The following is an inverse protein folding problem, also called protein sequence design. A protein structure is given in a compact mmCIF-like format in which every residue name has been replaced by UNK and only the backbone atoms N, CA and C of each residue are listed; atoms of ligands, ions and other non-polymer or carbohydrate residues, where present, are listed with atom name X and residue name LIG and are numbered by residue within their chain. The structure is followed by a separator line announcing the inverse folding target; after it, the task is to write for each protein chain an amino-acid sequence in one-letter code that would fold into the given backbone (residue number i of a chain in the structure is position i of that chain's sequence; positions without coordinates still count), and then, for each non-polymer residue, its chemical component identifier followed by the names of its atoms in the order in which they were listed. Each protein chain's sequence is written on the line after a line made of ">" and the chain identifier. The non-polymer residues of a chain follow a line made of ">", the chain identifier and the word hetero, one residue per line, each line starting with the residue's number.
data_IF_490259730633
#
_entry.id   IF_490259730633
#
_cell.length_a   1.000
_cell.length_b   1.000
_cell.length_c   1.000
_cell.angle_alpha   90.00
_cell.angle_beta   90.00
_cell.angle_gamma   90.00
#
_symmetry.space_group_name_H-M   'P 1'
#
loop_
_entity.id
_entity.type
_entity.pdbx_description
1 polymer ?
#
# COMPACT_ATOMS: atom_id res chain seq x y z
N UNK A 1 -14.47 -11.40 -0.41
CA UNK A 1 -14.45 -11.26 -1.90
C UNK A 1 -13.04 -11.46 -2.86
N UNK A 2 -13.14 -12.66 -3.40
CA UNK A 2 -11.78 -12.67 -4.01
C UNK A 2 -11.62 -12.41 -5.59
N UNK A 3 -10.20 -11.94 -5.93
CA UNK A 3 -9.81 -11.63 -6.84
C UNK A 3 -8.77 -12.20 -7.23
N UNK A 4 -8.04 -13.43 -7.88
CA UNK A 4 -6.84 -13.45 -8.34
C UNK A 4 -6.40 -13.60 -9.39
N UNK A 5 -5.15 -13.45 -9.97
CA UNK A 5 -4.40 -13.95 -11.27
C UNK A 5 -3.92 -15.38 -11.32
N UNK A 6 -4.65 -15.79 -12.44
CA UNK A 6 -4.67 -17.12 -12.82
C UNK A 6 -3.25 -17.32 -13.65
N UNK A 7 -2.68 -18.13 -12.92
CA UNK A 7 -0.67 -18.22 -13.12
C UNK A 7 -1.63 -19.68 -14.81
N UNK A 8 -0.55 -19.91 -15.21
CA UNK A 8 -0.59 -20.49 -16.25
C UNK A 8 -0.80 -21.90 -16.42
N UNK A 9 -0.41 -22.19 -15.31
CA UNK A 9 0.01 -23.69 -14.54
C UNK A 9 -1.17 -24.56 -13.69
N UNK A 10 -2.19 -23.37 -13.87
CA UNK A 10 -3.04 -23.91 -12.82
C UNK A 10 -4.49 -24.95 -14.05
N UNK A 11 -4.61 -26.39 -13.66
CA UNK A 11 -5.28 -27.08 -14.73
C UNK A 11 -6.64 -26.79 -15.05
N UNK A 12 -7.33 -25.91 -14.29
CA UNK A 12 -8.66 -25.35 -14.70
C UNK A 12 -8.55 -24.09 -15.52
N UNK A 13 -7.12 -23.62 -15.84
CA UNK A 13 -6.83 -22.15 -16.75
C UNK A 13 -6.85 -22.61 -18.02
N UNK A 14 -6.87 -23.89 -18.64
CA UNK A 14 -6.38 -24.18 -19.99
C UNK A 14 -8.14 -23.56 -20.78
N UNK A 15 -9.30 -23.94 -19.83
CA UNK A 15 -10.12 -23.41 -20.72
C UNK A 15 -10.78 -21.96 -20.61
N UNK A 16 -10.26 -20.98 -19.36
CA UNK A 16 -10.72 -19.44 -18.77
C UNK A 16 -9.94 -18.39 -20.51
N UNK A 17 -8.76 -18.89 -20.51
CA UNK A 17 -7.85 -17.79 -21.38
C UNK A 17 -8.50 -17.36 -22.41
N UNK A 18 -8.59 -18.93 -23.34
CA UNK A 18 -9.36 -18.66 -24.85
C UNK A 18 -10.71 -18.68 -24.76
N UNK A 19 -11.45 -18.60 -23.68
CA UNK A 19 -13.59 -17.99 -23.26
C UNK A 19 -13.13 -16.70 -23.37
N UNK A 20 -11.95 -15.97 -22.13
CA UNK A 20 -12.37 -14.33 -22.35
C UNK A 20 -11.51 -13.86 -23.52
N UNK A 21 -10.13 -14.92 -24.37
CA UNK A 21 -10.01 -14.01 -25.73
C UNK A 21 -11.02 -14.04 -26.77
N UNK A 22 -11.96 -14.61 -26.77
CA UNK A 22 -12.72 -14.80 -27.64
C UNK A 22 -14.30 -13.94 -27.58
N UNK A 23 -14.15 -13.05 -26.09
CA UNK A 23 -14.87 -12.36 -25.40
C UNK A 23 -14.93 -10.73 -26.49
N UNK A 24 -15.95 -10.01 -26.48
CA UNK A 24 -15.96 -8.80 -27.34
C UNK A 24 -14.91 -7.73 -26.44
N UNK A 25 -13.86 -6.93 -26.74
CA UNK A 25 -13.18 -6.54 -26.46
C UNK A 25 -14.06 -5.02 -26.04
N UNK A 26 -14.00 -4.10 -24.52
CA UNK A 26 -14.37 -2.82 -24.07
C UNK A 26 -13.10 -2.39 -24.08
N UNK A 27 -13.48 -0.73 -23.83
CA UNK A 27 -12.11 0.14 -23.71
C UNK A 27 -11.25 0.28 -24.87
N UNK A 28 -10.45 1.81 -25.26
CA UNK A 28 -9.33 1.38 -24.64
C UNK A 28 -9.68 1.90 -23.07
N UNK A 29 -8.67 1.37 -21.64
CA UNK A 29 -8.54 1.33 -20.71
C UNK A 29 -6.96 1.86 -20.28
N UNK A 30 -6.94 2.96 -19.15
CA UNK A 30 -5.21 2.56 -19.19
C UNK A 30 -4.66 2.42 -17.78
N UNK A 31 -3.61 1.38 -17.49
CA UNK A 31 -2.94 0.98 -16.54
C UNK A 31 -1.43 1.55 -16.46
N UNK A 32 -1.21 2.15 -15.13
CA UNK A 32 0.60 2.29 -14.79
C UNK A 32 0.90 1.02 -14.60
N UNK A 33 2.15 0.88 -15.26
CA UNK A 33 2.93 -0.55 -15.73
C UNK A 33 4.25 0.05 -14.74
N UNK A 34 4.51 -0.32 -13.26
CA UNK A 34 5.83 0.20 -12.89
C UNK A 34 6.57 -0.39 -13.03
N UNK A 35 7.78 0.27 -13.67
CA UNK A 35 8.96 -0.14 -14.16
C UNK A 35 9.76 -1.04 -13.28
N UNK A 36 10.28 -1.48 -14.35
CA UNK A 36 11.09 -3.13 -13.78
C UNK A 36 12.12 -3.48 -14.73
N UNK A 37 13.39 -3.89 -14.16
CA UNK A 37 14.57 -3.89 -14.55
C UNK A 37 14.76 -2.39 -15.58
N UNK A 38 15.18 -2.55 -16.82
CA UNK A 38 15.86 -1.34 -17.74
C UNK A 38 14.45 -0.46 -18.10
N UNK A 39 13.35 -1.36 -18.29
CA UNK A 39 12.24 -0.58 -18.55
C UNK A 39 11.50 0.41 -17.65
N UNK A 40 11.36 1.99 -18.45
CA UNK A 40 10.15 2.84 -17.56
C UNK A 40 9.34 2.55 -16.91
N UNK A 41 8.56 3.35 -15.78
CA UNK A 41 7.53 3.18 -15.77
C UNK A 41 6.86 3.76 -16.66
N UNK A 42 5.27 3.10 -17.67
CA UNK A 42 4.71 3.61 -18.53
C UNK A 42 2.75 3.48 -18.29
N UNK A 43 2.49 4.29 -18.85
CA UNK A 43 0.96 4.17 -19.25
C UNK A 43 1.12 3.27 -20.07
N UNK A 44 -0.11 2.13 -20.28
CA UNK A 44 -0.12 0.97 -20.43
C UNK A 44 -1.67 1.21 -21.25
N UNK A 45 -2.05 1.25 -22.52
CA UNK A 45 -3.48 0.64 -22.84
C UNK A 45 -3.45 -0.37 -23.41
N UNK A 46 -4.73 -0.36 -22.46
CA UNK A 46 -5.07 -2.20 -22.94
C UNK A 46 -6.26 -1.96 -23.07
N UNK A 47 -6.89 -3.33 -23.69
CA UNK A 47 -8.43 -3.95 -23.64
C UNK A 47 -8.85 -4.38 -22.41
N UNK A 48 -9.85 -4.51 -22.20
CA UNK A 48 -10.94 -5.35 -20.47
C UNK A 48 -11.63 -6.29 -21.58
N UNK A 49 -11.74 -7.93 -21.21
CA UNK A 49 -12.64 -8.39 -21.89
C UNK A 49 -13.24 -9.14 -20.79
N UNK A 50 -14.29 -9.23 -20.65
CA UNK A 50 -15.01 -10.51 -19.22
C UNK A 50 -16.00 -11.68 -20.03
N UNK A 51 -16.04 -12.41 -19.66
CA UNK A 51 -16.62 -13.66 -19.50
C UNK A 51 -17.31 -14.47 -18.59
N UNK A 52 -18.31 -15.31 -18.25
CA UNK A 52 -18.32 -16.36 -17.32
C UNK A 52 -18.24 -17.43 -17.83
N UNK A 53 -17.39 -18.57 -16.61
CA UNK A 53 -17.19 -19.63 -16.75
C UNK A 53 -17.02 -20.59 -15.73
N UNK A 54 -17.44 -22.03 -16.09
CA UNK A 54 -18.10 -23.35 -15.18
C UNK A 54 -15.87 -23.47 -15.11
N UNK A 55 -15.96 -23.51 -13.31
CA UNK A 55 -14.22 -23.89 -13.54
C UNK A 55 -14.93 -25.69 -12.73
N UNK A 56 -14.46 -26.39 -14.05
CA UNK A 56 -14.60 -28.29 -13.59
C UNK A 56 -13.48 -27.99 -12.22
N UNK A 57 -13.70 -29.09 -10.85
CA UNK A 57 -12.56 -29.54 -10.45
C UNK A 57 -11.51 -30.18 -10.96
N UNK A 58 -10.25 -30.60 -10.41
CA UNK A 58 -8.96 -31.16 -10.77
C UNK A 58 -9.63 -32.53 -11.34
N UNK A 59 -9.01 -33.14 -12.47
CA UNK A 59 -9.30 -34.49 -12.80
C UNK A 59 -9.26 -35.85 -11.73
N UNK A 60 -7.94 -35.23 -10.74
CA UNK A 60 -8.05 -36.11 -9.45
C UNK A 60 -9.05 -36.22 -8.35
N UNK A 61 -9.88 -35.38 -8.29
CA UNK A 61 -10.57 -34.67 -7.11
C UNK A 61 -11.78 -34.65 -7.82
N UNK A 62 -12.20 -35.33 -8.76
CA UNK A 62 -13.14 -34.90 -9.57
C UNK A 62 -14.57 -35.51 -9.04
N UNK A 63 -14.73 -36.68 -8.08
CA UNK A 63 -15.80 -37.47 -7.23
C UNK A 63 -16.07 -36.40 -6.09
N UNK A 64 -17.49 -36.17 -6.35
CA UNK A 64 -18.12 -35.77 -5.39
C UNK A 64 -18.12 -34.08 -5.17
N UNK A 65 -17.12 -33.50 -6.02
CA UNK A 65 -17.11 -31.73 -6.47
C UNK A 65 -17.92 -31.57 -7.41
N UNK A 66 -18.80 -30.40 -7.63
CA UNK A 66 -19.44 -29.23 -8.38
C UNK A 66 -18.77 -28.81 -9.11
N UNK A 67 -18.62 -28.49 -10.31
CA UNK A 67 -18.46 -26.89 -11.18
C UNK A 67 -18.91 -25.75 -10.48
N UNK A 68 -18.00 -24.51 -10.66
CA UNK A 68 -18.12 -23.51 -9.72
C UNK A 68 -17.95 -22.32 -10.81
N UNK A 69 -18.93 -21.94 -11.03
CA UNK A 69 -19.49 -20.43 -11.85
C UNK A 69 -18.55 -19.72 -11.18
N UNK A 70 -17.92 -19.01 -12.42
CA UNK A 70 -16.82 -17.73 -11.87
C UNK A 70 -16.95 -16.53 -13.08
N UNK A 71 -16.64 -15.68 -12.83
CA UNK A 71 -16.40 -14.50 -14.10
C UNK A 71 -15.19 -14.36 -14.19
N UNK A 72 -14.63 -14.21 -15.48
CA UNK A 72 -13.16 -14.01 -15.58
C UNK A 72 -12.94 -12.42 -16.65
N UNK A 73 -12.25 -11.88 -16.17
CA UNK A 73 -11.70 -10.35 -16.84
C UNK A 73 -10.48 -10.22 -16.77
N UNK A 74 -9.79 -10.50 -18.79
CA UNK A 74 -9.34 -10.39 -19.31
C UNK A 74 -8.47 -8.86 -19.71
N UNK A 75 -7.35 -8.48 -18.71
CA UNK A 75 -6.68 -7.04 -19.31
C UNK A 75 -5.66 -7.33 -20.00
N UNK A 76 -5.17 -6.65 -21.17
CA UNK A 76 -4.20 -7.13 -21.99
C UNK A 76 -3.65 -5.65 -23.19
N UNK A 77 -2.57 -5.58 -22.79
CA UNK A 77 -1.92 -4.58 -23.98
C UNK A 77 -1.86 -4.90 -25.11
N UNK A 78 -2.76 -4.53 -26.10
CA UNK A 78 -2.55 -4.73 -27.40
C UNK A 78 -1.62 -4.05 -28.16
N UNK A 79 -0.70 -3.36 -27.78
CA UNK A 79 0.54 -2.50 -28.59
C UNK A 79 1.42 -2.23 -27.45
N UNK A 80 1.95 -3.06 -26.89
CA UNK A 80 3.01 -2.97 -25.76
C UNK A 80 4.37 -2.14 -27.07
N UNK A 81 5.13 -1.63 -25.78
CA UNK A 81 6.79 -0.82 -26.49
C UNK A 81 7.44 -1.98 -26.96
N UNK A 82 8.10 -1.90 -27.98
CA UNK A 82 8.88 -2.72 -28.84
C UNK A 82 10.35 -3.15 -27.66
N UNK A 83 10.30 -4.24 -27.44
CA UNK A 83 11.26 -5.38 -26.34
C UNK A 83 10.47 -5.22 -25.01
N UNK A 84 9.20 -4.79 -24.91
CA UNK A 84 8.47 -4.95 -23.85
C UNK A 84 7.53 -6.55 -23.68
N UNK A 85 7.23 -7.36 -22.32
CA UNK A 85 6.05 -8.06 -22.59
C UNK A 85 5.24 -7.22 -21.90
N UNK A 86 3.92 -8.09 -22.80
CA UNK A 86 2.56 -7.21 -22.95
C UNK A 86 2.40 -7.35 -21.36
N UNK A 87 1.58 -6.30 -21.12
CA UNK A 87 1.10 -6.62 -19.44
C UNK A 87 -0.67 -7.22 -20.01
N UNK A 88 -0.23 -8.73 -19.42
CA UNK A 88 -1.74 -9.51 -19.04
C UNK A 88 -2.22 -10.00 -18.38
N UNK A 89 -3.67 -9.57 -17.64
CA UNK A 89 -3.96 -9.89 -16.43
C UNK A 89 -5.25 -10.91 -16.84
N UNK A 90 -5.01 -12.01 -16.37
CA UNK A 90 -6.52 -12.82 -16.01
C UNK A 90 -6.81 -13.01 -14.54
N UNK A 91 -7.98 -12.42 -14.67
CA UNK A 91 -8.50 -12.02 -13.58
C UNK A 91 -9.66 -12.83 -12.89
N UNK A 92 -9.60 -13.86 -12.18
CA UNK A 92 -11.17 -14.59 -11.61
C UNK A 92 -11.89 -13.97 -10.52
N UNK A 93 -13.01 -13.87 -10.82
CA UNK A 93 -14.05 -13.17 -9.71
C UNK A 93 -15.31 -13.52 -9.44
N UNK A 94 -15.19 -13.73 -8.32
CA UNK A 94 -17.60 -14.28 -7.87
C UNK A 94 -18.15 -12.95 -8.12
N UNK A 95 -17.42 -11.92 -8.15
CA UNK A 95 -18.43 -10.76 -8.41
C UNK A 95 -19.11 -11.32 -9.47
N UNK A 96 -20.23 -9.88 -10.09
CA UNK A 96 -21.14 -10.02 -10.69
C UNK A 96 -20.49 -9.12 -11.99
N UNK A 97 -20.04 -9.15 -12.89
CA UNK A 97 -19.95 -8.44 -13.76
C UNK A 97 -20.69 -8.76 -15.39
N UNK A 98 -21.35 -7.70 -15.91
CA UNK A 98 -22.07 -7.29 -16.55
C UNK A 98 -21.57 -6.54 -17.57
N UNK A 99 -20.79 -4.93 -17.07
CA UNK A 99 -20.43 -4.09 -17.62
C UNK A 99 -19.16 -3.60 -17.71
N UNK A 100 -18.25 -2.87 -18.33
CA UNK A 100 -17.28 -2.17 -18.13
C UNK A 100 -16.84 -2.20 -17.29
N UNK A 101 -17.93 -1.05 -16.81
CA UNK A 101 -17.42 -0.73 -14.89
C UNK A 101 -16.96 -1.38 -14.12
N UNK A 102 -18.00 -2.43 -13.96
CA UNK A 102 -17.88 -3.52 -13.39
C UNK A 102 -16.75 -4.63 -13.24
N UNK A 103 -16.21 -4.89 -14.73
CA UNK A 103 -14.84 -5.42 -15.02
C UNK A 103 -13.84 -4.75 -14.43
N UNK A 104 -14.00 -3.24 -14.51
CA UNK A 104 -13.02 -2.25 -14.60
C UNK A 104 -13.08 -1.95 -13.04
N UNK A 105 -13.72 -2.33 -11.89
CA UNK A 105 -13.41 -1.88 -10.84
C UNK A 105 -13.08 -3.15 -10.01
N UNK A 106 -13.22 -4.81 -10.81
CA UNK A 106 -12.16 -6.05 -10.35
C UNK A 106 -11.12 -5.93 -10.41
N UNK A 107 -10.36 -4.77 -12.11
CA UNK A 107 -8.77 -5.14 -12.25
C UNK A 107 -8.72 -3.48 -10.86
N UNK A 108 -9.71 -2.79 -10.73
CA UNK A 108 -8.74 -1.59 -9.93
C UNK A 108 -8.67 -2.15 -8.52
N UNK A 109 -9.20 -3.03 -7.92
CA UNK A 109 -9.41 -3.75 -7.11
C UNK A 109 -8.11 -4.74 -6.90
N UNK A 110 -7.58 -5.63 -8.33
CA UNK A 110 -6.49 -5.99 -8.13
C UNK A 110 -4.89 -5.68 -8.39
N UNK A 111 -5.44 -4.22 -8.44
CA UNK A 111 -4.09 -3.18 -7.86
C UNK A 111 -4.11 -3.10 -7.08
N UNK A 112 -5.02 -2.89 -6.30
CA UNK A 112 -4.47 -3.17 -4.51
C UNK A 112 -3.95 -4.13 -4.05
N UNK A 113 -3.81 -5.13 -4.89
CA UNK A 113 -3.15 -6.29 -3.98
C UNK A 113 -1.49 -6.20 -3.57
N UNK A 114 -1.18 -5.86 -3.99
CA UNK A 114 0.48 -4.38 -3.93
C UNK A 114 0.59 -4.53 -2.65
N UNK A 115 -0.85 -3.66 -1.84
CA UNK A 115 -0.69 -2.85 -0.74
C UNK A 115 -0.61 -4.38 0.74
N UNK A 116 -0.82 -5.38 0.45
CA UNK A 116 -0.22 -6.66 1.01
C UNK A 116 1.25 -6.88 0.97
N UNK A 117 1.68 -6.66 -0.28
CA UNK A 117 2.98 -7.01 -0.04
C UNK A 117 4.09 -5.83 0.50
N UNK A 118 3.48 -4.87 0.87
CA UNK A 118 4.04 -3.51 1.28
C UNK A 118 3.74 -3.50 2.75
N UNK A 119 2.52 -4.26 3.41
CA UNK A 119 2.28 -4.71 4.44
C UNK A 119 3.60 -5.43 5.10
N UNK A 120 3.54 -6.85 4.01
CA UNK A 120 4.90 -7.79 4.83
C UNK A 120 6.19 -6.90 4.66
N UNK A 121 6.19 -6.56 4.00
CA UNK A 121 7.43 -5.18 3.87
C UNK A 121 7.55 -4.48 5.16
N UNK A 122 6.72 -3.77 5.79
CA UNK A 122 6.71 -3.41 7.01
C UNK A 122 6.72 -4.56 7.97
N UNK A 123 6.35 -5.35 8.23
CA UNK A 123 6.56 -6.42 8.94
C UNK A 123 8.18 -7.01 9.15
N UNK A 124 8.68 -7.45 8.22
CA UNK A 124 9.78 -8.09 7.82
C UNK A 124 10.83 -7.09 7.96
N UNK A 125 10.96 -6.19 7.43
CA UNK A 125 11.91 -5.23 6.99
C UNK A 125 11.83 -4.01 8.38
N UNK A 126 10.62 -3.31 8.48
CA UNK A 126 10.51 -2.47 9.38
C UNK A 126 10.85 -3.07 10.97
N UNK A 127 9.63 -3.40 11.23
CA UNK A 127 9.40 -4.60 12.28
C UNK A 127 10.15 -5.48 12.77
N UNK A 128 11.39 -6.19 11.60
CA UNK A 128 12.12 -7.26 12.14
C UNK A 128 11.57 -8.51 12.27
N UNK A 129 10.51 -8.85 12.02
CA UNK A 129 9.70 -9.91 13.27
C UNK A 129 10.44 -11.52 12.65
N UNK A 130 11.15 -11.04 11.25
CA UNK A 130 12.25 -12.72 11.37
C UNK A 130 13.41 -12.44 12.04
N UNK A 131 13.46 -11.44 12.78
CA UNK A 131 14.97 -11.63 13.85
C UNK A 131 14.34 -12.24 15.21
N UNK A 132 13.09 -12.08 15.87
CA UNK A 132 13.01 -12.07 16.66
C UNK A 132 12.99 -13.79 17.00
N UNK A 133 13.82 -13.65 18.45
CA UNK A 133 14.96 -14.96 18.89
C UNK A 133 13.78 -15.51 20.09
N UNK A 134 12.63 -15.24 20.10
CA UNK A 134 11.36 -15.60 21.21
C UNK A 134 11.34 -17.41 21.33
N UNK A 135 11.99 -17.59 22.58
CA UNK A 135 11.87 -19.10 23.36
C UNK A 135 10.77 -20.14 22.63
N UNK A 136 9.47 -19.30 22.51
CA UNK A 136 8.22 -20.64 22.59
C UNK A 136 6.76 -19.73 21.17
N UNK A 137 7.03 -20.61 20.38
CA UNK A 137 5.53 -20.34 19.37
C UNK A 137 4.77 -19.31 20.25
N UNK A 138 3.66 -19.40 21.44
CA UNK A 138 3.38 -18.20 21.83
C UNK A 138 3.98 -17.21 22.17
N UNK A 139 5.10 -16.86 22.29
CA UNK A 139 5.44 -15.52 22.33
C UNK A 139 6.08 -15.14 21.24
N UNK A 140 6.41 -16.30 20.07
CA UNK A 140 5.75 -15.08 18.78
C UNK A 140 4.79 -14.76 17.95
N UNK A 141 3.60 -15.79 18.85
CA UNK A 141 2.41 -15.63 17.94
C UNK A 141 1.81 -13.74 18.28
N UNK A 142 2.02 -13.83 19.63
CA UNK A 142 1.64 -12.82 20.46
C UNK A 142 2.69 -11.20 19.82
N UNK A 143 4.11 -11.41 19.68
CA UNK A 143 4.73 -10.37 19.23
C UNK A 143 3.76 -10.39 17.58
N UNK A 144 3.59 -10.67 16.70
CA UNK A 144 3.23 -10.67 15.74
C UNK A 144 1.98 -10.49 15.85
N UNK A 145 1.24 -10.52 16.22
CA UNK A 145 0.05 -10.13 16.49
C UNK A 145 0.17 -8.42 17.17
N UNK A 146 0.69 -7.81 17.76
CA UNK A 146 1.16 -6.78 17.71
C UNK A 146 2.12 -5.54 17.02
N UNK A 147 3.26 -6.50 16.26
CA UNK A 147 3.89 -5.85 15.08
C UNK A 147 2.57 -5.88 13.94
N UNK A 148 2.02 -6.60 13.88
CA UNK A 148 0.66 -6.69 12.92
C UNK A 148 0.22 -5.44 12.91
N UNK A 149 -0.27 -4.73 13.92
CA UNK A 149 -1.10 -3.78 14.53
C UNK A 149 -0.04 -2.48 14.02
N UNK A 150 0.88 -2.44 14.22
CA UNK A 150 2.24 -1.57 14.00
C UNK A 150 2.43 -1.48 12.45
N UNK A 151 2.66 -2.51 11.88
CA UNK A 151 2.59 -2.75 10.51
C UNK A 151 1.24 -2.10 9.81
N UNK A 152 0.04 -2.23 10.10
CA UNK A 152 -0.70 -1.56 9.49
C UNK A 152 -0.89 0.11 9.90
N UNK A 153 -0.71 0.43 10.68
CA UNK A 153 -0.81 1.92 11.61
C UNK A 153 0.38 2.99 10.69
N UNK A 154 1.31 1.94 10.15
CA UNK A 154 2.67 2.97 9.45
C UNK A 154 2.04 2.84 8.11
N UNK A 155 1.59 1.71 7.28
CA UNK A 155 0.67 1.49 6.08
C UNK A 155 -0.23 2.16 6.05
N UNK A 156 -1.22 2.33 6.76
CA UNK A 156 -2.12 3.25 6.78
C UNK A 156 -2.16 5.06 6.60
N UNK A 157 -1.43 5.25 7.70
CA UNK A 157 -0.55 6.67 7.54
C UNK A 157 -0.08 7.20 6.45
N UNK A 158 1.00 5.81 6.19
CA UNK A 158 1.50 6.61 4.51
C UNK A 158 0.40 6.67 3.37
N UNK A 159 -0.64 5.97 3.33
CA UNK A 159 -1.49 6.01 2.62
C UNK A 159 -2.85 7.31 2.76
N UNK A 160 -2.74 7.47 3.82
CA UNK A 160 -3.68 8.90 4.89
C UNK A 160 -3.23 9.97 4.10
N UNK A 161 -1.84 10.58 3.96
CA UNK A 161 -1.14 11.70 3.53
C UNK A 161 -1.13 11.37 1.83
N UNK A 162 -1.50 10.35 1.01
CA UNK A 162 -1.61 10.23 0.08
C UNK A 162 -3.50 10.83 -0.42
N UNK A 163 -4.49 10.12 -0.22
CA UNK A 163 -4.91 10.33 0.25
C UNK A 163 -5.90 11.39 0.83
N UNK A 164 -5.58 12.16 2.22
CA UNK A 164 -5.82 13.42 2.45
C UNK A 164 -5.10 14.17 2.96
N UNK A 165 -4.47 14.68 2.23
CA UNK A 165 -2.86 15.48 2.73
C UNK A 165 -2.98 16.74 3.71
N UNK A 166 -4.40 17.25 3.14
CA UNK A 166 -4.52 18.51 3.62
C UNK A 166 -5.20 18.85 4.80
N UNK A 167 -5.56 17.86 5.57
CA UNK A 167 -6.24 17.37 6.90
C UNK A 167 -4.99 18.14 7.56
N UNK A 168 -5.84 18.12 8.82
CA UNK A 168 -5.16 18.25 10.56
C UNK A 168 -4.26 17.18 10.83
N UNK A 169 -2.63 17.37 11.23
CA UNK A 169 -1.98 15.74 11.55
C UNK A 169 -1.98 16.06 12.82
N UNK A 170 -3.13 16.77 13.42
CA UNK A 170 -3.82 16.15 14.84
C UNK A 170 -5.19 15.19 14.32
N UNK A 171 -5.77 14.72 13.33
CA UNK A 171 -6.09 13.90 13.82
C UNK A 171 -5.26 12.25 13.30
N UNK A 172 -4.11 12.25 13.27
CA UNK A 172 -2.93 11.14 13.56
C UNK A 172 -1.89 11.15 14.43
N UNK A 173 -1.38 12.35 14.78
CA UNK A 173 -0.70 12.38 15.82
C UNK A 173 -1.36 13.30 16.90
N UNK A 174 -0.80 12.66 18.34
CA UNK A 174 -1.17 13.49 19.36
C UNK A 174 -0.22 14.94 19.46
N UNK A 175 -1.03 15.65 20.33
CA UNK A 175 0.04 17.18 20.56
C UNK A 175 1.24 17.56 20.92
N UNK A 176 1.21 16.48 21.54
CA UNK A 176 3.25 16.82 21.79
C UNK A 176 3.91 15.71 20.69
N UNK A 177 3.39 15.19 20.02
CA UNK A 177 4.12 14.61 18.76
C UNK A 177 4.13 15.66 17.60
N UNK A 178 2.98 16.07 17.09
CA UNK A 178 2.88 16.92 16.16
C UNK A 178 3.73 18.09 16.94
N UNK A 179 4.00 18.94 18.12
CA UNK A 179 4.59 19.93 18.33
C UNK A 179 6.28 19.48 18.10
N UNK A 180 6.43 18.43 19.02
CA UNK A 180 7.82 18.16 18.72
C UNK A 180 8.57 17.83 17.98
N UNK A 181 7.48 17.25 16.66
CA UNK A 181 8.19 16.95 15.28
C UNK A 181 8.20 18.28 14.64
N UNK A 182 7.74 19.58 15.05
CA UNK A 182 7.68 20.42 14.28
C UNK A 182 8.79 21.55 15.13
N UNK A 183 9.13 21.44 16.27
CA UNK A 183 9.93 22.26 16.84
C UNK A 183 11.04 21.45 16.20
N UNK A 184 11.54 20.12 16.39
CA UNK A 184 12.66 19.29 16.15
C UNK A 184 12.55 19.59 14.11
N UNK A 185 12.08 19.71 13.36
CA UNK A 185 12.37 19.40 12.36
C UNK A 185 12.43 20.84 11.55
N UNK A 186 12.30 21.91 12.15
CA UNK A 186 12.16 23.36 12.00
C UNK A 186 13.45 24.23 12.37
N UNK A 187 13.74 23.16 13.60
CA UNK A 187 15.08 24.10 14.30
C UNK A 187 14.76 25.28 14.93
N UNK A 188 13.71 25.07 15.50
CA UNK A 188 12.64 26.15 15.94
C UNK A 188 12.32 25.90 17.37
N UNK A 189 12.71 26.60 18.66
CA UNK A 189 12.30 26.06 19.70
C UNK A 189 10.89 26.42 20.21
N UNK A 190 10.08 27.35 19.87
CA UNK A 190 8.89 27.04 20.43
C UNK A 190 7.65 26.24 19.31
N UNK A 191 6.86 25.51 20.32
CA UNK A 191 6.09 24.86 19.12
C UNK A 191 4.90 25.85 18.39
N UNK A 192 3.86 25.15 17.40
CA UNK A 192 3.15 26.19 16.52
C UNK A 192 2.12 26.13 17.42
N UNK A 193 1.38 27.26 17.00
CA UNK A 193 -0.22 27.20 17.53
C UNK A 193 -1.05 26.26 17.33
N UNK A 194 -1.03 25.99 16.13
CA UNK A 194 -1.51 24.88 15.20
C UNK A 194 -1.32 23.81 14.36
N UNK A 195 -1.82 22.83 14.76
CA UNK A 195 -1.32 21.56 13.71
C UNK A 195 -1.19 21.64 12.12
N UNK A 196 0.24 20.91 12.10
CA UNK A 196 0.30 20.98 10.41
C UNK A 196 -0.48 20.45 10.11
N UNK A 197 -0.58 20.34 8.45
CA UNK A 197 -1.25 19.21 7.67
C UNK A 197 -0.58 18.33 7.73
N UNK A 198 -1.28 17.01 7.51
CA UNK A 198 -1.30 15.92 7.52
C UNK A 198 0.38 15.56 6.49
N UNK A 199 0.28 15.91 5.26
CA UNK A 199 1.23 16.17 4.21
C UNK A 199 2.61 16.50 4.86
N UNK A 200 2.36 17.91 5.49
CA UNK A 200 3.83 18.82 5.85
C UNK A 200 4.42 17.85 7.14
N UNK A 201 3.47 17.26 8.18
CA UNK A 201 3.88 16.04 9.29
C UNK A 201 4.26 14.96 8.70
N UNK A 202 4.37 14.29 7.54
CA UNK A 202 4.80 12.93 7.25
C UNK A 202 6.16 12.94 6.32
N UNK A 203 5.91 14.36 5.41
CA UNK A 203 7.05 14.94 5.18
C UNK A 203 8.91 15.29 6.46
N UNK A 204 8.21 15.78 7.38
CA UNK A 204 8.63 15.62 8.06
C UNK A 204 9.25 14.52 8.67
N UNK A 205 8.25 13.68 9.22
CA UNK A 205 8.45 12.23 9.70
C UNK A 205 9.37 11.67 8.93
N UNK A 206 9.06 11.68 7.33
CA UNK A 206 9.89 10.76 6.50
C UNK A 206 11.61 11.52 6.37
N UNK A 207 11.42 12.79 6.92
CA UNK A 207 12.99 13.52 6.90
C UNK A 207 13.85 13.15 8.28
N UNK A 208 12.88 12.88 9.18
CA UNK A 208 13.59 12.07 10.25
C UNK A 208 14.53 10.78 9.89
N UNK A 209 13.68 9.84 9.24
CA UNK A 209 13.79 8.61 8.58
C UNK A 209 14.68 8.69 7.39
N UNK A 210 15.29 9.95 7.12
CA UNK A 210 16.04 9.93 5.55
C UNK A 210 15.90 10.25 4.41
N UNK A 211 14.71 10.89 4.35
CA UNK A 211 13.65 11.00 3.26
C UNK A 211 14.09 12.53 3.19
N UNK A 212 15.14 12.92 2.11
CA UNK A 212 15.62 13.94 1.38
C UNK A 212 14.87 15.48 0.88
N UNK A 213 13.22 14.89 0.29
CA UNK A 213 12.58 15.53 -0.31
C UNK A 213 13.38 16.53 -1.28
N UNK A 214 13.89 15.93 -2.55
CA UNK A 214 14.27 16.60 -3.38
C UNK A 214 13.00 16.42 -4.46
N UNK A 215 13.04 17.56 -5.56
CA UNK A 215 11.75 18.01 -6.51
C UNK A 215 11.56 16.57 -7.34
N UNK A 216 12.30 15.58 -7.37
CA UNK A 216 11.82 14.33 -7.91
C UNK A 216 11.88 13.01 -6.96
N UNK A 217 12.01 13.30 -5.79
CA UNK A 217 11.81 11.89 -5.34
C UNK A 217 10.49 11.40 -4.56
N UNK A 218 9.70 12.50 -4.97
CA UNK A 218 8.55 12.22 -5.12
C UNK A 218 7.47 12.14 -3.87
N UNK A 219 6.82 11.04 -3.30
CA UNK A 219 6.10 11.15 -1.87
C UNK A 219 6.73 10.03 -1.30
N UNK A 220 6.89 10.47 0.38
CA UNK A 220 7.67 9.37 0.93
C UNK A 220 7.04 8.13 0.95
N UNK A 221 7.81 6.97 1.61
CA UNK A 221 7.95 5.25 1.04
C UNK A 221 7.47 5.28 2.80
N UNK A 222 6.93 3.91 3.07
CA UNK A 222 6.68 3.02 4.51
C UNK A 222 7.92 3.20 4.94
N UNK A 223 8.96 2.39 4.03
CA UNK A 223 10.47 2.61 4.79
C UNK A 223 11.27 3.65 5.81
N UNK A 224 11.03 5.27 5.41
CA UNK A 224 11.09 6.11 6.21
C UNK A 224 10.23 7.03 6.73
N UNK A 225 8.95 6.69 6.84
CA UNK A 225 7.89 6.39 7.84
C UNK A 225 8.14 5.72 9.10
N UNK A 226 8.26 4.88 8.92
CA UNK A 226 8.52 3.78 10.31
C UNK A 226 9.76 4.11 10.80
N UNK A 227 10.67 4.82 9.71
CA UNK A 227 12.52 4.80 10.92
C UNK A 227 11.78 6.43 11.18
N UNK A 228 11.27 7.15 10.24
CA UNK A 228 10.60 8.58 11.14
C UNK A 228 9.78 8.67 12.33
N UNK A 229 9.00 7.73 12.65
CA UNK A 229 8.28 7.51 13.60
C UNK A 229 9.08 6.90 14.80
N UNK A 230 9.79 6.28 15.06
CA UNK A 230 10.54 5.47 15.45
C UNK A 230 11.50 6.44 16.45
N UNK A 231 12.05 7.77 15.36
CA UNK A 231 12.90 8.76 16.08
C UNK A 231 11.80 9.81 16.38
N UNK A 232 10.86 10.15 15.98
CA UNK A 232 9.76 10.76 16.74
C UNK A 232 9.33 10.42 17.95
N UNK A 233 9.43 9.18 18.09
CA UNK A 233 8.85 8.45 19.87
C UNK A 233 9.61 9.30 20.30
N UNK A 234 11.26 9.38 20.33
CA UNK A 234 12.62 9.65 21.31
C UNK A 234 12.43 10.60 21.28
N UNK A 235 12.21 11.57 20.36
CA UNK A 235 11.92 13.40 20.43
C UNK A 235 11.41 13.84 21.10
N UNK A 236 9.67 12.73 21.06
CA UNK A 236 8.17 13.33 21.64
C UNK A 236 9.18 12.98 23.63
N UNK A 237 9.44 11.96 23.86
CA UNK A 237 10.04 11.63 25.04
C UNK A 237 10.79 12.74 25.65
N UNK A 238 11.63 13.12 24.21
CA UNK A 238 12.66 14.17 25.00
C UNK A 238 12.04 15.84 24.92
N UNK A 239 11.15 16.14 24.77
CA UNK A 239 9.83 17.32 24.59
C UNK A 239 9.17 17.47 25.87
N UNK A 240 8.63 15.87 26.13
CA UNK A 240 8.15 16.14 27.00
C UNK A 240 8.72 16.22 28.49
N UNK A 241 10.05 16.51 28.60
CA UNK A 241 10.91 16.45 29.59
C UNK A 241 11.25 17.85 29.90
N UNK A 242 11.46 18.38 28.82
CA UNK A 242 11.83 20.16 28.51
C UNK A 242 11.35 20.80 29.73
N UNK A 243 12.25 21.33 30.54
CA UNK A 243 11.29 22.25 31.44
C UNK A 243 10.71 23.53 30.75
N UNK A 244 9.23 24.03 31.26
CA UNK A 244 8.54 25.17 30.68
C UNK A 244 9.61 26.11 30.68
N UNK A 245 9.31 27.12 29.13
CA UNK A 245 10.06 28.59 29.47
C UNK A 245 9.97 29.20 30.54
N UNK A 246 11.12 29.60 31.02
CA UNK A 246 11.28 30.36 32.23
C UNK A 246 10.42 31.70 32.12
N UNK A 247 9.60 31.98 32.67
CA UNK A 247 9.07 32.96 33.26
C UNK A 247 9.60 34.17 33.21
N UNK A 248 9.28 35.37 32.00
CA UNK A 248 10.41 36.34 31.83
C UNK A 248 10.48 36.86 33.48
N UNK A 249 11.31 37.27 33.79
CA UNK A 249 11.76 37.88 34.89
C UNK A 249 11.13 39.46 34.66
N UNK A 250 10.04 39.85 35.14
CA UNK A 250 9.59 41.07 35.03
C UNK A 250 10.33 42.12 35.82
N UNK A 251 11.47 42.43 35.34
CA UNK A 251 12.45 43.24 36.27
C UNK A 251 11.44 44.38 36.76
N UNK A 252 11.32 44.09 38.15
CA UNK A 252 10.93 45.76 38.55
C UNK A 252 11.98 46.28 39.00
N UNK A 253 12.52 47.64 38.04
CA UNK A 253 13.02 48.29 37.72
C UNK A 253 12.49 49.69 37.35
#
# INVERSE_FOLDING_TARGET
>A
MTITKLFPAAEGAAATEPAAEAAAAAGPARVMVTGKDKLPEREAEVSVRWTEVALCPPRHRREGLAAVTMRVVLVREEAPPEGAKPLVWLLLTTLPVSSFEEAWRCVRWYRLRWLVERYHYVLKSGCRVEELQLRTVARLERALACFSAVAWGVLWLTYLGREQPDQPASMVLEREEWEALMCFSQDHPEPPTSPPTVQAALRAIAGLGGFLGRKHDGVPGVAVIWRGLTRLHDITAAYLRRPPPAADDVGKG
#
